data_IF_604194579351
#
_entry.id   IF_604194579351
#
_cell.length_a   1.000
_cell.length_b   1.000
_cell.length_c   1.000
_cell.angle_alpha   90.00
_cell.angle_beta   90.00
_cell.angle_gamma   90.00
#
_symmetry.space_group_name_H-M   'P 1'
#
loop_
_entity.id
_entity.type
_entity.pdbx_description
1 polymer ?
#
# COMPACT_ATOMS: atom_id res chain seq x y z
N UNK A 1 -28.36 -26.42 -18.61
CA UNK A 1 -27.96 -24.99 -19.12
C UNK A 1 -26.79 -24.85 -17.87
N UNK A 2 -25.40 -24.63 -18.38
CA UNK A 2 -24.53 -24.43 -17.62
C UNK A 2 -24.31 -23.00 -16.91
N UNK A 3 -24.33 -22.80 -16.14
CA UNK A 3 -23.76 -21.46 -15.52
C UNK A 3 -22.60 -21.16 -16.01
N UNK A 4 -22.36 -20.05 -17.08
CA UNK A 4 -21.06 -19.50 -17.15
C UNK A 4 -20.07 -19.09 -15.97
N UNK A 5 -19.80 -19.67 -15.51
CA UNK A 5 -18.77 -18.96 -14.25
C UNK A 5 -18.20 -17.87 -15.19
N UNK A 6 -18.21 -16.91 -14.62
CA UNK A 6 -17.79 -15.60 -14.85
C UNK A 6 -16.34 -15.74 -14.23
N UNK A 7 -15.34 -16.07 -15.46
CA UNK A 7 -14.09 -16.17 -15.08
C UNK A 7 -13.45 -14.82 -14.84
N UNK A 8 -12.53 -14.63 -14.05
CA UNK A 8 -12.68 -13.27 -13.03
C UNK A 8 -11.79 -12.55 -14.41
N UNK A 9 -12.37 -11.51 -14.25
CA UNK A 9 -11.60 -10.28 -15.44
C UNK A 9 -10.15 -9.55 -15.03
N UNK A 10 -9.17 -9.71 -15.80
CA UNK A 10 -8.10 -9.20 -15.36
C UNK A 10 -7.90 -7.42 -15.09
N UNK A 11 -8.66 -7.15 -14.55
CA UNK A 11 -8.45 -6.15 -14.29
C UNK A 11 -9.37 -5.93 -12.70
N UNK A 12 -9.24 -4.45 -12.62
CA UNK A 12 -9.74 -4.10 -10.86
C UNK A 12 -11.25 -3.52 -10.94
N UNK A 13 -12.18 -3.85 -12.00
CA UNK A 13 -13.16 -3.10 -12.09
C UNK A 13 -14.15 -3.78 -10.67
N UNK A 14 -13.99 -4.98 -10.29
CA UNK A 14 -14.74 -5.46 -8.88
C UNK A 14 -14.75 -4.72 -7.99
N UNK A 15 -13.55 -3.90 -7.50
CA UNK A 15 -13.26 -3.47 -6.54
C UNK A 15 -14.15 -1.96 -6.70
N UNK A 16 -13.89 -1.14 -8.24
CA UNK A 16 -14.65 0.34 -8.20
C UNK A 16 -15.92 -0.01 -7.92
N UNK A 17 -16.36 -1.30 -8.28
CA UNK A 17 -17.99 -1.56 -8.81
C UNK A 17 -18.74 -1.88 -7.39
N UNK A 18 -18.12 -2.04 -6.11
CA UNK A 18 -18.49 -2.87 -4.67
C UNK A 18 -18.31 -1.33 -4.23
N UNK A 19 -19.73 -0.73 -4.25
CA UNK A 19 -19.99 0.63 -3.54
C UNK A 19 -19.92 0.72 -1.93
N UNK A 20 -20.03 -0.20 -1.10
CA UNK A 20 -19.79 -0.73 -0.03
C UNK A 20 -18.46 -0.58 0.43
N UNK A 21 -17.42 -0.77 -0.47
CA UNK A 21 -16.31 -0.53 0.02
C UNK A 21 -15.54 0.65 0.46
N UNK A 22 -14.90 0.38 1.55
CA UNK A 22 -15.01 1.21 2.62
C UNK A 22 -12.99 1.64 2.85
N UNK A 23 -12.38 0.37 3.45
CA UNK A 23 -10.86 -0.14 3.45
C UNK A 23 -10.78 -0.55 2.50
N UNK A 24 -9.37 0.03 1.54
CA UNK A 24 -8.77 -0.36 0.58
C UNK A 24 -7.12 -0.86 0.77
N UNK A 25 -6.54 -1.60 1.00
CA UNK A 25 -5.40 -1.99 1.51
C UNK A 25 -4.44 -2.37 0.08
N UNK A 26 -3.12 -1.67 -0.13
CA UNK A 26 -2.06 -1.99 -1.20
C UNK A 26 -0.98 -2.42 -0.52
N UNK A 27 -0.77 -3.86 -0.60
CA UNK A 27 0.23 -3.96 -0.07
C UNK A 27 1.70 -4.80 -0.91
N UNK A 28 2.30 -5.23 -0.63
CA UNK A 28 2.92 -6.43 -1.29
C UNK A 28 4.90 -6.17 -0.77
N UNK A 29 5.88 -6.72 -1.91
CA UNK A 29 7.27 -6.06 -1.43
C UNK A 29 7.84 -5.49 -1.98
N UNK A 30 8.96 -4.85 -1.53
CA UNK A 30 9.64 -3.49 -1.51
C UNK A 30 10.02 -3.76 -3.05
N UNK A 31 9.91 -2.15 -3.90
CA UNK A 31 10.22 -2.35 -5.26
C UNK A 31 9.21 -2.65 -6.21
N UNK A 32 8.18 -2.96 -5.80
CA UNK A 32 7.11 -4.10 -6.56
C UNK A 32 6.14 -2.43 -7.37
N UNK A 33 6.36 -1.34 -7.04
CA UNK A 33 5.40 -0.18 -7.75
C UNK A 33 4.03 -0.20 -6.62
N UNK A 34 3.99 -0.32 -5.16
CA UNK A 34 2.66 -0.51 -4.09
C UNK A 34 2.18 1.42 -4.37
N UNK A 35 3.33 2.20 -4.47
CA UNK A 35 2.84 3.79 -4.23
C UNK A 35 2.26 4.22 -5.11
N UNK A 36 2.70 3.73 -6.58
CA UNK A 36 2.28 3.86 -8.14
C UNK A 36 0.64 3.32 -8.32
N UNK A 37 0.46 2.21 -7.87
CA UNK A 37 -0.46 1.41 -7.77
C UNK A 37 -1.44 2.17 -7.11
N UNK A 38 -1.48 1.89 -5.83
CA UNK A 38 -2.40 2.71 -4.66
C UNK A 38 -2.76 4.40 -4.84
N UNK A 39 -1.82 5.16 -5.60
CA UNK A 39 -2.29 6.14 -5.78
C UNK A 39 -2.84 6.14 -7.32
N UNK A 40 -3.01 4.95 -8.25
CA UNK A 40 -3.80 5.00 -9.38
C UNK A 40 -5.23 4.50 -9.12
N UNK A 41 -5.37 3.97 -8.12
CA UNK A 41 -6.56 3.21 -7.31
C UNK A 41 -7.28 4.11 -6.94
N UNK A 42 -6.36 4.95 -6.02
CA UNK A 42 -7.45 6.29 -5.24
C UNK A 42 -7.69 7.16 -6.56
N UNK A 43 -7.12 7.55 -7.03
CA UNK A 43 -7.10 8.18 -8.53
C UNK A 43 -8.92 7.60 -8.96
N UNK A 44 -8.76 5.96 -9.57
CA UNK A 44 -9.94 5.32 -10.15
C UNK A 44 -11.38 5.56 -9.49
N UNK A 45 -10.78 5.50 -7.73
CA UNK A 45 -11.87 5.87 -6.74
C UNK A 45 -12.22 7.27 -6.65
N UNK A 46 -11.51 7.99 -7.39
CA UNK A 46 -12.07 9.43 -7.41
C UNK A 46 -13.16 9.71 -8.05
N UNK A 47 -13.14 8.92 -9.42
CA UNK A 47 -14.09 8.61 -10.32
C UNK A 47 -15.23 8.29 -10.01
N UNK A 48 -15.56 7.54 -9.01
CA UNK A 48 -16.83 6.67 -8.93
C UNK A 48 -17.41 6.93 -7.61
N UNK A 49 -16.39 7.76 -6.56
CA UNK A 49 -16.95 7.38 -5.05
C UNK A 49 -17.21 9.47 -4.71
N UNK A 50 -18.05 10.04 -4.09
CA UNK A 50 -17.97 11.29 -3.63
C UNK A 50 -16.59 11.77 -2.81
N UNK A 51 -15.92 10.74 -1.99
CA UNK A 51 -14.91 11.54 -1.73
C UNK A 51 -13.77 10.01 -1.09
N UNK A 52 -12.63 10.10 -1.54
CA UNK A 52 -11.33 9.70 -1.49
C UNK A 52 -10.01 10.07 -0.53
N UNK A 53 -9.71 9.80 0.64
CA UNK A 53 -8.66 9.38 1.05
C UNK A 53 -7.75 8.29 0.67
N UNK A 54 -5.88 8.93 0.44
CA UNK A 54 -5.22 8.28 0.36
C UNK A 54 -4.30 8.14 1.43
N UNK A 55 -4.21 7.28 1.97
CA UNK A 55 -3.05 7.24 3.36
C UNK A 55 -1.62 6.55 2.70
N UNK A 56 -0.42 7.13 3.20
CA UNK A 56 0.75 6.62 2.85
C UNK A 56 1.34 5.78 4.68
N UNK A 57 1.43 4.86 4.60
CA UNK A 57 2.40 4.43 5.93
C UNK A 57 3.60 4.06 5.46
N UNK A 58 4.25 4.68 4.24
CA UNK A 58 5.60 4.35 3.71
C UNK A 58 6.50 5.53 4.51
N UNK A 59 7.22 5.59 5.39
CA UNK A 59 8.38 6.44 5.81
C UNK A 59 9.28 6.99 4.93
N UNK A 60 9.07 6.60 3.66
CA UNK A 60 9.67 6.69 2.67
C UNK A 60 9.35 8.17 1.74
N UNK A 61 7.64 8.72 2.31
CA UNK A 61 7.45 10.08 1.29
C UNK A 61 7.26 9.93 0.37
N UNK A 62 6.60 8.33 -0.59
CA UNK A 62 7.05 8.34 -1.70
C UNK A 62 5.50 8.64 -2.27
N UNK A 63 4.42 9.06 -1.91
CA UNK A 63 3.50 9.46 -1.97
C UNK A 63 3.37 11.14 -2.63
N UNK A 64 4.15 11.91 -2.25
CA UNK A 64 4.56 13.19 -2.29
C UNK A 64 5.10 13.32 -3.70
N UNK A 65 5.92 12.11 -3.59
CA UNK A 65 6.84 12.06 -5.18
C UNK A 65 5.66 11.89 -6.26
N UNK A 66 5.22 10.80 -5.95
CA UNK A 66 3.80 10.12 -7.22
C UNK A 66 3.25 11.32 -7.52
N UNK A 67 2.87 12.30 -6.75
CA UNK A 67 1.73 13.02 -6.94
C UNK A 67 2.25 14.04 -7.57
N UNK A 68 3.85 14.38 -7.17
CA UNK A 68 4.48 15.85 -7.18
C UNK A 68 3.83 16.96 -6.47
N UNK A 69 3.64 16.32 -5.37
CA UNK A 69 2.49 17.28 -4.74
C UNK A 69 3.18 16.84 -2.88
N UNK A 70 3.65 17.87 -2.34
CA UNK A 70 3.68 18.04 -0.85
C UNK A 70 2.59 17.48 -0.11
N UNK A 71 2.63 16.40 0.79
CA UNK A 71 1.52 15.99 2.02
C UNK A 71 2.13 16.08 3.32
N UNK A 72 1.33 16.01 4.18
CA UNK A 72 1.79 16.30 5.52
C UNK A 72 1.04 14.90 6.62
N UNK A 73 1.08 14.92 7.53
CA UNK A 73 0.13 14.06 8.64
C UNK A 73 -1.49 14.70 8.40
N UNK A 74 -1.87 15.68 7.98
CA UNK A 74 -3.06 15.95 7.74
C UNK A 74 -3.82 15.93 6.16
N UNK A 75 -4.93 15.29 6.41
CA UNK A 75 -5.58 15.16 4.45
C UNK A 75 -5.61 16.23 3.65
N UNK A 76 -4.81 16.60 2.66
CA UNK A 76 -4.63 17.76 1.58
C UNK A 76 -4.88 17.40 0.78
N UNK A 77 -5.82 18.42 -0.27
CA UNK A 77 -6.30 18.10 -1.30
C UNK A 77 -5.52 17.34 -2.78
N UNK A 78 -5.36 17.01 -3.28
CA UNK A 78 -4.72 16.63 -4.47
C UNK A 78 -4.92 17.61 -5.70
N UNK A 79 -4.52 18.10 -6.38
CA UNK A 79 -3.77 18.99 -7.22
C UNK A 79 -5.01 18.58 -8.37
N UNK A 80 -6.13 18.97 -9.04
CA UNK A 80 -6.57 19.16 -10.33
C UNK A 80 -7.53 17.66 -9.79
N UNK A 81 -8.31 17.77 -8.43
CA UNK A 81 -9.07 16.64 -7.98
C UNK A 81 -10.28 17.68 -6.96
N UNK A 82 -11.52 17.45 -6.93
CA UNK A 82 -12.53 18.46 -5.70
C UNK A 82 -12.85 16.83 -4.70
N UNK A 83 -12.11 15.95 -5.07
CA UNK A 83 -13.09 15.11 -3.82
C UNK A 83 -11.49 13.87 -3.60
N UNK A 84 -10.10 14.02 -3.79
CA UNK A 84 -9.09 13.16 -3.57
C UNK A 84 -8.46 13.52 -2.63
N UNK A 85 -8.29 13.10 -1.51
CA UNK A 85 -7.17 13.59 -0.18
C UNK A 85 -5.86 12.21 -0.10
N UNK A 86 -4.91 13.20 0.04
CA UNK A 86 -4.00 12.73 0.31
C UNK A 86 -3.20 12.78 2.11
N UNK A 87 -2.55 12.02 2.37
CA UNK A 87 -1.74 12.27 3.44
C UNK A 87 -0.91 11.00 3.60
N UNK A 88 0.27 11.39 4.81
CA UNK A 88 1.95 11.06 4.77
C UNK A 88 1.54 10.46 6.17
N UNK A 89 1.79 9.65 6.83
CA UNK A 89 1.91 8.67 8.20
C UNK A 89 3.43 8.34 8.42
N UNK A 90 3.81 8.96 9.08
CA UNK A 90 5.37 8.45 9.79
C UNK A 90 5.01 7.50 11.04
N UNK A 91 5.15 6.17 11.08
CA UNK A 91 4.43 5.29 12.38
C UNK A 91 6.19 6.17 13.44
N UNK A 92 6.77 6.29 12.75
CA UNK A 92 8.11 6.52 13.95
C UNK A 92 8.38 7.93 14.26
N UNK A 93 6.84 8.39 14.64
CA UNK A 93 7.33 9.73 15.01
C UNK A 93 7.22 10.08 16.47
N UNK A 94 8.53 10.31 16.76
CA UNK A 94 8.66 10.90 18.47
C UNK A 94 7.54 11.41 18.94
N UNK A 95 7.08 11.58 20.22
CA UNK A 95 6.22 11.54 20.59
C UNK A 95 6.55 13.50 20.94
N UNK A 96 5.95 14.10 20.22
CA UNK A 96 5.82 15.41 20.35
C UNK A 96 5.60 15.80 21.65
N UNK A 97 6.38 16.10 22.99
CA UNK A 97 6.38 16.57 23.65
C UNK A 97 5.60 17.71 24.26
N UNK A 98 4.53 18.24 23.17
CA UNK A 98 3.46 19.56 23.86
C UNK A 98 2.31 19.09 24.15
N UNK A 99 2.01 17.94 24.39
CA UNK A 99 0.55 17.35 25.05
C UNK A 99 0.74 16.75 26.43
N UNK A 100 0.97 18.06 27.33
CA UNK A 100 1.15 17.26 28.77
C UNK A 100 1.19 16.69 29.48
N UNK A 101 2.94 17.06 30.39
CA UNK A 101 3.38 16.26 31.33
C UNK A 101 2.49 16.12 31.94
N UNK A 102 1.94 14.64 32.28
CA UNK A 102 1.82 14.22 33.57
C UNK A 102 1.77 12.71 33.62
N UNK A 103 1.93 12.04 35.00
CA UNK A 103 2.02 10.90 35.61
C UNK A 103 1.73 9.46 34.23
N UNK A 104 0.81 9.86 33.55
CA UNK A 104 -0.10 9.10 32.87
C UNK A 104 1.01 8.25 31.76
N UNK A 105 1.90 9.30 31.23
CA UNK A 105 3.26 9.05 30.37
C UNK A 105 4.36 8.32 30.65
N UNK A 106 4.58 8.07 31.62
CA UNK A 106 5.63 7.24 32.39
C UNK A 106 5.18 6.07 32.59
N UNK A 107 3.48 5.35 32.48
CA UNK A 107 3.34 3.69 32.88
C UNK A 107 2.89 3.79 31.15
N UNK A 108 2.38 4.63 30.55
CA UNK A 108 2.39 4.26 28.78
C UNK A 108 3.35 4.10 28.55
N UNK A 109 4.54 4.46 28.99
CA UNK A 109 5.66 4.39 28.24
C UNK A 109 6.45 3.01 28.54
N UNK A 110 6.10 2.71 29.90
CA UNK A 110 6.68 1.68 30.78
C UNK A 110 5.92 -0.01 30.19
N UNK A 111 4.53 0.50 29.24
CA UNK A 111 3.96 -0.51 28.64
C UNK A 111 4.33 -0.53 27.27
N UNK A 112 4.80 0.54 26.80
CA UNK A 112 5.28 0.68 25.36
C UNK A 112 6.82 0.02 25.10
N UNK A 113 7.46 0.20 26.17
CA UNK A 113 8.90 -0.22 26.20
C UNK A 113 8.45 -1.40 26.97
N UNK A 114 7.53 -2.44 27.28
CA UNK A 114 7.39 -4.01 27.74
C UNK A 114 6.31 -5.02 26.33
N UNK A 115 6.48 -3.99 25.14
CA UNK A 115 5.67 -4.75 24.22
C UNK A 115 5.94 -4.14 22.91
N UNK A 116 7.03 -4.76 21.89
CA UNK A 116 7.61 -4.30 20.66
C UNK A 116 6.39 -4.27 19.98
N UNK A 117 6.60 -2.80 19.33
CA UNK A 117 5.78 -2.62 18.14
C UNK A 117 4.86 -1.47 19.12
N UNK A 118 4.41 -1.39 20.04
CA UNK A 118 3.47 -0.90 20.31
C UNK A 118 2.89 0.92 20.18
N UNK A 119 4.18 1.65 19.99
CA UNK A 119 4.14 2.72 19.80
C UNK A 119 3.68 2.61 18.21
N UNK A 120 4.02 2.42 17.03
CA UNK A 120 3.70 2.49 16.01
C UNK A 120 2.24 1.75 15.92
N UNK A 121 1.90 1.06 16.87
CA UNK A 121 -0.16 0.41 16.90
C UNK A 121 -0.73 1.27 17.70
N UNK A 122 -0.12 2.04 18.31
CA UNK A 122 -1.10 3.54 18.90
C UNK A 122 -1.22 4.44 18.03
N UNK A 123 -0.04 4.72 17.45
CA UNK A 123 0.08 5.72 16.45
C UNK A 123 -0.85 5.40 15.49
N UNK A 124 -0.86 4.40 15.13
CA UNK A 124 -2.15 3.76 14.00
C UNK A 124 -3.52 3.76 14.51
N UNK A 125 -3.83 3.13 15.42
CA UNK A 125 -5.16 3.39 16.33
C UNK A 125 -5.51 4.88 16.69
N UNK A 126 -4.60 5.92 16.61
CA UNK A 126 -4.93 6.76 16.55
C UNK A 126 -4.95 7.73 15.19
N UNK A 127 -4.44 7.63 14.38
CA UNK A 127 -4.82 7.60 12.91
C UNK A 127 -6.05 7.04 12.42
N UNK A 128 -6.59 5.75 13.01
CA UNK A 128 -7.80 5.21 12.76
C UNK A 128 -8.73 5.66 13.15
N UNK A 129 -8.65 6.44 14.64
CA UNK A 129 -9.84 7.11 15.06
C UNK A 129 -10.07 8.26 14.25
N UNK A 130 -8.91 9.07 14.07
CA UNK A 130 -9.41 10.15 13.47
C UNK A 130 -9.53 10.09 11.74
N UNK A 131 -9.54 9.04 11.38
CA UNK A 131 -10.34 8.86 10.10
C UNK A 131 -11.47 8.12 9.83
N UNK A 132 -11.85 7.39 10.98
CA UNK A 132 -13.05 7.15 11.42
C UNK A 132 -14.27 8.24 11.76
N UNK A 133 -13.36 9.74 12.17
CA UNK A 133 -14.28 10.78 12.36
C UNK A 133 -14.67 11.69 11.34
N UNK A 134 -14.02 10.92 10.30
CA UNK A 134 -13.75 11.75 8.68
C UNK A 134 -14.71 10.90 8.09
N UNK A 135 -15.67 11.78 7.15
CA UNK A 135 -16.85 10.96 6.21
C UNK A 135 -16.21 10.92 5.07
N UNK A 136 -15.08 9.86 4.66
CA UNK A 136 -14.58 9.60 3.47
C UNK A 136 -15.09 8.06 2.95
N UNK A 137 -16.18 8.11 1.62
CA UNK A 137 -16.33 7.16 1.15
C UNK A 137 -15.82 6.19 0.68
N UNK A 138 -14.31 5.80 0.60
CA UNK A 138 -13.02 4.83 0.51
C UNK A 138 -12.12 5.58 1.32
N UNK A 139 -11.43 4.70 1.42
CA UNK A 139 -9.82 5.03 2.20
C UNK A 139 -8.77 3.93 1.35
N UNK A 140 -7.88 4.72 0.55
CA UNK A 140 -6.92 3.51 -0.05
C UNK A 140 -5.60 3.63 0.96
N UNK A 141 -5.47 2.68 1.51
CA UNK A 141 -4.09 2.45 2.38
C UNK A 141 -2.78 2.26 1.23
N UNK A 142 -2.19 2.85 0.85
CA UNK A 142 -1.00 2.59 0.80
C UNK A 142 0.73 1.86 1.58
N UNK A 143 0.42 1.03 1.67
CA UNK A 143 1.36 0.09 2.96
C UNK A 143 2.94 0.14 2.75
N UNK A 144 3.76 0.49 3.71
CA UNK A 144 4.78 -0.22 3.97
C UNK A 144 5.12 -1.68 4.09
N UNK A 145 6.08 -1.97 3.29
CA UNK A 145 6.63 -3.42 2.76
C UNK A 145 6.17 -3.80 3.68
N UNK A 146 5.93 -5.33 3.19
CA UNK A 146 4.98 -6.80 3.54
C UNK A 146 4.86 -6.99 4.80
N UNK A 147 6.48 -7.00 6.01
CA UNK A 147 6.54 -7.33 7.10
C UNK A 147 5.41 -6.43 8.22
N UNK A 148 5.54 -4.45 7.57
CA UNK A 148 5.30 -4.09 8.52
C UNK A 148 3.42 -4.01 8.23
N UNK A 149 3.05 -3.87 6.91
CA UNK A 149 1.41 -4.24 6.74
C UNK A 149 0.92 -4.96 7.33
N UNK A 150 1.34 -6.67 7.68
CA UNK A 150 0.38 -7.26 8.07
C UNK A 150 0.65 -7.11 9.81
N UNK A 151 1.82 -6.30 10.29
CA UNK A 151 1.96 -5.91 11.66
C UNK A 151 0.96 -5.15 11.98
N UNK A 152 0.21 -4.15 10.97
CA UNK A 152 -0.87 -3.04 11.19
C UNK A 152 -2.10 -4.07 10.82
N UNK A 153 -2.06 -4.74 10.17
CA UNK A 153 -3.43 -5.57 9.99
C UNK A 153 -3.66 -6.66 11.18
N UNK A 154 -2.85 -7.11 11.79
CA UNK A 154 -2.81 -7.83 13.60
C UNK A 154 -2.98 -7.02 14.59
N UNK A 155 -2.81 -5.73 14.24
CA UNK A 155 -2.21 -5.09 15.50
C UNK A 155 -3.82 -5.07 16.44
N UNK A 156 -5.21 -4.56 15.64
CA UNK A 156 -6.18 -4.97 16.12
C UNK A 156 -6.42 -5.93 17.12
N UNK A 157 -6.10 -7.18 17.21
CA UNK A 157 -6.57 -8.58 17.49
C UNK A 157 -5.26 -8.69 18.64
N UNK A 158 -3.86 -8.16 18.20
CA UNK A 158 -2.87 -8.03 19.20
C UNK A 158 -3.26 -7.28 20.28
N UNK A 159 -3.85 -5.94 20.15
CA UNK A 159 -3.90 -5.17 20.83
C UNK A 159 -5.03 -5.30 21.99
N UNK A 160 -6.20 -5.90 21.34
CA UNK A 160 -7.77 -6.27 22.06
C UNK A 160 -7.17 -7.54 23.04
N UNK A 161 -6.40 -8.14 23.16
CA UNK A 161 -5.96 -9.44 23.96
C UNK A 161 -4.75 -8.76 24.36
N UNK A 162 -4.31 -8.27 24.44
CA UNK A 162 -3.05 -7.42 25.58
C UNK A 162 -3.71 -6.75 26.35
N UNK A 163 -5.17 -5.65 26.02
CA UNK A 163 -5.66 -4.95 27.05
C UNK A 163 -6.81 -6.23 27.55
N UNK A 164 -7.37 -6.74 26.69
CA UNK A 164 -7.64 -8.39 28.18
C UNK A 164 -7.26 -8.44 28.63
N UNK A 165 -5.69 -8.88 28.53
CA UNK A 165 -4.92 -9.24 29.84
C UNK A 165 -4.69 -8.32 30.65
N UNK A 166 -4.52 -6.97 30.58
CA UNK A 166 -4.47 -5.61 31.63
C UNK A 166 -5.02 -6.40 32.36
N UNK A 167 -6.74 -5.98 31.86
CA UNK A 167 -7.89 -5.99 32.43
C UNK A 167 -8.12 -7.16 33.41
N UNK A 168 -7.39 -8.57 32.71
CA UNK A 168 -7.48 -9.45 34.02
C UNK A 168 -6.51 -9.26 34.88
N UNK A 169 -5.70 -8.68 34.55
CA UNK A 169 -4.23 -8.56 35.91
C UNK A 169 -4.68 -7.56 36.78
N UNK A 170 -5.10 -6.38 36.63
CA UNK A 170 -6.10 -5.87 37.61
C UNK A 170 -7.02 -6.39 38.16
N UNK A 171 -7.74 -7.18 37.94
CA UNK A 171 -8.92 -7.52 39.08
C UNK A 171 -8.22 -8.47 39.54
N UNK A 172 -6.89 -9.09 39.17
CA UNK A 172 -6.30 -10.53 40.15
C UNK A 172 -5.36 -9.65 41.17
N UNK A 173 -5.09 -8.44 41.21
CA UNK A 173 -3.88 -7.59 41.71
C UNK A 173 -4.16 -6.39 41.77
N UNK A 174 -5.74 -5.65 41.77
CA UNK A 174 -6.18 -4.66 42.03
C UNK A 174 -5.88 -4.26 43.83
N UNK A 175 -5.93 -4.95 44.15
CA UNK A 175 -6.43 -4.92 45.81
C UNK A 175 -4.55 -4.80 46.50
N UNK A 176 -3.44 -5.39 45.29
CA UNK A 176 -2.18 -5.38 45.74
C UNK A 176 -1.40 -3.90 45.18
N UNK A 177 -2.32 -3.16 43.97
CA UNK A 177 -1.97 -1.94 43.81
C UNK A 177 -2.56 -0.90 44.48
N UNK A 178 -3.33 -0.96 44.88
CA UNK A 178 -4.30 0.23 45.96
C UNK A 178 -3.90 0.25 47.34
N UNK A 179 -2.76 -1.00 47.45
CA UNK A 179 -2.45 -1.13 48.66
C UNK A 179 -0.62 -0.63 48.63
N UNK A 180 -0.32 -0.52 47.86
CA UNK A 180 1.12 -0.09 47.32
C UNK A 180 0.53 1.46 47.22
N UNK A 181 0.05 2.27 46.27
CA UNK A 181 -0.39 3.21 46.48
C UNK A 181 -0.58 4.16 47.61
N UNK A 182 -1.41 3.90 48.54
CA UNK A 182 -1.56 4.25 49.41
C UNK A 182 0.04 4.00 50.30
N UNK A 183 0.89 2.85 50.31
CA UNK A 183 2.09 3.55 51.06
C UNK A 183 3.07 4.60 50.38
N UNK A 184 2.84 4.94 49.29
CA UNK A 184 3.61 5.79 48.65
C UNK A 184 2.74 7.45 48.39
N UNK A 185 1.75 7.48 49.25
CA UNK A 185 1.12 8.95 49.35
C UNK A 185 0.56 9.54 47.75
N UNK A 186 0.55 8.87 46.97
CA UNK A 186 -0.28 9.02 45.85
C UNK A 186 -2.12 9.16 46.00
N UNK A 187 -2.51 10.12 46.18
CA UNK A 187 -3.94 10.20 46.14
C UNK A 187 -4.74 9.78 44.87
N UNK A 188 -5.10 8.60 44.53
CA UNK A 188 -5.47 7.84 43.30
C UNK A 188 -6.53 7.43 42.83
N UNK A 189 -7.57 8.52 43.49
CA UNK A 189 -8.97 7.89 42.80
C UNK A 189 -9.12 8.41 41.45
N UNK A 190 -8.44 9.87 41.01
CA UNK A 190 -8.38 10.41 39.14
C UNK A 190 -7.89 10.21 38.22
N UNK A 191 -6.47 9.43 38.94
CA UNK A 191 -5.59 9.25 37.61
C UNK A 191 -6.08 7.78 37.13
N UNK A 192 -6.47 6.82 38.09
CA UNK A 192 -6.57 5.62 37.73
C UNK A 192 -7.76 5.56 36.72
N UNK A 193 -8.91 5.70 37.28
CA UNK A 193 -10.60 5.69 36.33
C UNK A 193 -10.49 6.15 34.65
N UNK A 194 -9.26 7.58 34.22
CA UNK A 194 -9.15 8.21 33.86
C UNK A 194 -8.36 7.65 32.58
N UNK A 195 -6.96 6.62 33.25
CA UNK A 195 -6.70 5.86 32.22
C UNK A 195 -7.63 5.05 32.02
N UNK A 196 -8.28 4.26 32.40
CA UNK A 196 -8.87 2.89 32.07
C UNK A 196 -10.18 3.57 31.60
N UNK A 197 -10.64 4.42 31.55
CA UNK A 197 -11.84 5.03 30.74
C UNK A 197 -10.98 5.59 29.08
N UNK A 198 -9.89 5.36 28.70
CA UNK A 198 -8.85 5.93 27.59
C UNK A 198 -8.56 4.58 26.91
N UNK A 199 -8.26 3.90 27.86
CA UNK A 199 -8.43 2.41 27.37
C UNK A 199 -9.56 1.52 26.26
N UNK A 200 -10.65 1.55 28.15
CA UNK A 200 -11.44 1.14 27.19
C UNK A 200 -12.28 1.67 25.97
N UNK A 201 -12.40 2.97 25.98
CA UNK A 201 -12.14 4.03 24.87
C UNK A 201 -11.48 3.17 23.80
N UNK A 202 -10.94 3.18 23.50
CA UNK A 202 -9.38 2.48 22.62
C UNK A 202 -9.74 1.09 22.43
N UNK A 203 -10.47 0.19 23.13
CA UNK A 203 -10.65 -0.82 22.91
C UNK A 203 -11.76 -0.90 22.08
N UNK A 204 -12.88 -0.27 22.78
CA UNK A 204 -13.85 -0.41 21.62
C UNK A 204 -13.94 0.37 20.54
N UNK A 205 -12.96 1.03 19.77
CA UNK A 205 -12.68 1.63 18.31
C UNK A 205 -11.54 0.31 18.01
N UNK A 206 -11.03 -0.23 18.74
CA UNK A 206 -10.43 -1.41 17.68
C UNK A 206 -11.06 -2.45 17.61
N UNK A 207 -12.09 -3.21 18.11
CA UNK A 207 -13.13 -4.02 18.26
C UNK A 207 -13.70 -3.59 17.01
N UNK A 208 -14.17 -2.07 17.02
CA UNK A 208 -15.13 -1.90 15.38
C UNK A 208 -14.57 -2.15 14.51
N UNK A 209 -12.87 -1.48 14.31
CA UNK A 209 -12.05 -1.38 13.10
C UNK A 209 -11.74 -3.38 13.15
N UNK A 210 -11.54 -4.01 13.80
CA UNK A 210 -10.98 -5.54 13.57
C UNK A 210 -12.00 -6.00 12.64
N UNK A 211 -13.90 -5.71 13.39
CA UNK A 211 -14.60 -6.37 12.95
C UNK A 211 -14.93 -5.81 10.89
N UNK A 212 -14.50 -4.12 10.94
CA UNK A 212 -14.85 -3.44 10.14
C UNK A 212 -13.65 -3.88 8.78
N UNK A 213 -12.15 -4.67 9.14
CA UNK A 213 -11.38 -5.30 8.34
C UNK A 213 -11.64 -6.86 8.17
N UNK A 214 -12.90 -7.08 8.98
CA UNK A 214 -12.80 -8.72 8.80
C UNK A 214 -13.87 -8.57 7.52
N UNK A 215 -14.15 -7.81 7.49
CA UNK A 215 -15.69 -7.61 6.13
C UNK A 215 -15.70 -7.55 5.30
N UNK A 216 -15.81 -8.46 4.29
CA UNK A 216 -15.54 -8.36 2.59
C UNK A 216 -16.07 -7.77 2.30
N UNK A 217 -17.56 -7.55 2.47
CA UNK A 217 -18.49 -5.67 1.95
C UNK A 217 -17.61 -4.36 2.64
N UNK A 218 -16.80 -4.45 3.07
CA UNK A 218 -16.35 -3.21 3.52
C UNK A 218 -14.71 -3.09 3.51
N UNK A 219 -13.70 -4.02 3.26
CA UNK A 219 -12.75 -4.20 3.62
C UNK A 219 -11.95 -5.13 2.14
N UNK A 220 -11.10 -4.80 1.33
CA UNK A 220 -10.58 -5.52 0.59
C UNK A 220 -9.25 -5.66 0.99
N UNK A 221 -7.67 -6.45 0.21
CA UNK A 221 -6.71 -6.01 0.03
C UNK A 221 -6.13 -6.57 -1.26
N UNK A 222 -5.47 -5.38 -1.86
CA UNK A 222 -5.46 -6.02 -3.40
C UNK A 222 -3.37 -5.80 -3.16
N UNK A 223 -2.82 -7.23 -3.53
CA UNK A 223 -1.71 -7.50 -3.52
C UNK A 223 -0.80 -6.99 -4.88
N UNK A 224 0.18 -6.19 -4.71
CA UNK A 224 0.94 -5.66 -5.84
C UNK A 224 2.41 -6.66 -5.65
N UNK A 225 2.83 -7.25 -7.20
CA UNK A 225 3.72 -7.79 -7.67
C UNK A 225 4.30 -8.04 -8.50
N UNK A 226 5.64 -8.39 -8.92
CA UNK A 226 6.33 -8.60 -10.19
C UNK A 226 6.59 -9.45 -10.69
N UNK A 227 6.54 -9.59 -12.23
CA UNK A 227 7.01 -11.75 -12.30
C UNK A 227 8.45 -11.89 -12.47
N UNK A 228 8.52 -11.88 -10.74
CA UNK A 228 9.70 -12.85 -10.32
C UNK A 228 9.94 -13.89 -9.28
N UNK A 229 10.56 -14.94 -8.48
CA UNK A 229 10.51 -16.07 -7.98
C UNK A 229 10.34 -15.08 -6.62
N UNK A 230 11.12 -14.33 -5.86
CA UNK A 230 11.06 -13.62 -4.96
C UNK A 230 9.49 -12.75 -4.64
N UNK A 231 8.80 -12.24 -5.64
CA UNK A 231 7.74 -11.63 -5.44
C UNK A 231 6.95 -12.48 -5.34
N UNK A 232 6.40 -13.83 -6.43
CA UNK A 232 5.60 -14.64 -6.09
C UNK A 232 5.08 -15.10 -4.34
N UNK A 233 6.93 -15.44 -4.59
CA UNK A 233 6.84 -16.31 -2.62
C UNK A 233 6.21 -15.44 -1.87
N UNK A 234 6.76 -14.33 -1.65
CA UNK A 234 6.17 -13.08 -0.46
C UNK A 234 4.64 -12.72 -1.11
N UNK A 235 3.99 -12.64 -2.18
CA UNK A 235 2.64 -12.59 -2.39
C UNK A 235 2.06 -14.11 -2.01
N UNK A 236 2.36 -15.22 -2.21
CA UNK A 236 2.02 -16.56 -1.37
C UNK A 236 1.84 -16.64 0.12
N UNK A 237 3.02 -15.95 0.92
CA UNK A 237 2.78 -15.72 1.80
C UNK A 237 1.99 -14.58 2.45
N UNK A 238 2.00 -13.38 1.81
CA UNK A 238 0.75 -12.57 2.28
C UNK A 238 -0.47 -12.96 1.88
N UNK A 239 -0.83 -13.26 1.16
CA UNK A 239 -1.87 -14.34 0.73
C UNK A 239 -2.21 -15.15 1.74
N UNK A 240 -1.41 -16.01 1.85
CA UNK A 240 -1.65 -16.98 3.21
C UNK A 240 -2.20 -16.25 4.80
N UNK A 241 -0.97 -15.32 5.23
CA UNK A 241 -1.37 -14.60 6.15
C UNK A 241 -2.54 -13.78 6.39
N UNK A 242 -2.82 -12.87 4.96
CA UNK A 242 -4.28 -12.35 5.31
C UNK A 242 -5.45 -13.27 5.19
N UNK A 243 -5.33 -14.14 4.68
CA UNK A 243 -6.33 -15.57 4.74
C UNK A 243 -6.79 -16.18 6.43
N UNK A 244 -5.28 -16.25 7.23
CA UNK A 244 -5.35 -16.52 8.45
C UNK A 244 -6.25 -15.52 9.25
N UNK A 245 -6.20 -13.92 8.92
CA UNK A 245 -6.69 -12.69 9.94
C UNK A 245 -7.44 -12.79 8.47
N UNK A 246 -8.50 -13.45 8.19
CA UNK A 246 -10.30 -13.20 7.42
C UNK A 246 -9.99 -11.91 7.36
N UNK A 247 -9.11 -11.48 6.47
CA UNK A 247 -8.74 -10.55 5.58
C UNK A 247 -8.99 -10.75 4.20
N UNK A 248 -10.13 -9.78 3.34
CA UNK A 248 -10.27 -10.54 2.08
C UNK A 248 -9.58 -9.67 0.99
N UNK A 249 -9.05 -10.86 0.41
CA UNK A 249 -8.08 -10.66 -1.19
C UNK A 249 -8.43 -11.45 -2.23
N UNK A 250 -9.02 -10.86 -3.32
CA UNK A 250 -9.55 -11.35 -4.68
C UNK A 250 -8.90 -10.36 -5.76
N UNK A 251 -7.46 -9.72 -5.76
CA UNK A 251 -7.27 -8.90 -6.35
C UNK A 251 -5.41 -9.10 -6.81
N UNK A 252 -4.95 -9.04 -7.76
CA UNK A 252 -3.45 -9.23 -7.59
C UNK A 252 -3.15 -8.32 -8.63
N UNK A 253 -2.19 -7.33 -8.67
CA UNK A 253 -2.09 -6.46 -9.70
C UNK A 253 -0.18 -7.03 -9.66
N UNK A 254 0.02 -7.65 -11.18
CA UNK A 254 0.98 -8.13 -11.28
C UNK A 254 1.95 -6.97 -12.16
N UNK A 255 2.50 -6.14 -11.55
CA UNK A 255 3.76 -4.86 -12.29
C UNK A 255 4.41 -5.39 -13.08
N UNK A 256 5.17 -4.37 -13.86
CA UNK A 256 6.17 -4.58 -14.59
C UNK A 256 6.22 -5.63 -15.63
N UNK A 257 5.45 -6.05 -16.17
CA UNK A 257 5.67 -7.33 -17.36
C UNK A 257 6.09 -6.89 -18.58
N UNK A 258 6.79 -7.22 -18.73
CA UNK A 258 7.02 -7.27 -20.35
C UNK A 258 6.68 -7.74 -21.15
N UNK A 259 5.52 -7.12 -22.29
CA UNK A 259 4.59 -7.77 -23.18
C UNK A 259 5.11 -7.96 -24.46
N UNK A 260 5.47 -9.02 -25.16
CA UNK A 260 5.49 -9.45 -26.27
C UNK A 260 5.01 -8.18 -27.39
N UNK A 261 6.08 -7.39 -27.66
CA UNK A 261 6.22 -6.00 -28.87
C UNK A 261 6.93 -7.11 -30.15
N UNK A 262 6.24 -6.97 -30.96
CA UNK A 262 6.53 -7.64 -32.52
C UNK A 262 8.94 -7.47 -32.41
N UNK A 263 8.91 -8.59 -32.53
CA UNK A 263 10.61 -8.63 -32.60
C UNK A 263 11.17 -7.80 -31.93
N UNK A 264 11.83 -8.76 -30.75
CA UNK A 264 12.77 -8.36 -29.73
C UNK A 264 13.90 -8.98 -30.34
N UNK A 265 14.59 -8.14 -30.47
CA UNK A 265 16.28 -8.33 -31.74
C UNK A 265 17.29 -8.41 -30.17
N UNK A 266 16.77 -8.38 -28.83
CA UNK A 266 17.85 -8.39 -27.48
C UNK A 266 17.72 -10.17 -26.80
N UNK A 267 19.02 -10.74 -26.96
CA UNK A 267 19.10 -11.46 -26.57
C UNK A 267 18.34 -11.89 -24.72
N UNK A 268 18.62 -10.97 -24.22
CA UNK A 268 18.82 -10.35 -22.69
C UNK A 268 17.23 -10.38 -22.59
N UNK A 269 16.41 -9.76 -23.19
CA UNK A 269 15.45 -9.32 -23.06
C UNK A 269 14.55 -10.61 -23.84
N UNK A 270 14.78 -11.09 -24.51
CA UNK A 270 14.36 -12.71 -24.47
C UNK A 270 14.42 -13.69 -23.67
N UNK A 271 15.21 -13.64 -23.02
CA UNK A 271 15.54 -14.51 -22.25
C UNK A 271 14.70 -14.07 -20.79
N UNK A 272 14.57 -12.59 -20.64
CA UNK A 272 13.83 -12.16 -19.28
C UNK A 272 12.42 -12.72 -19.67
N UNK A 273 11.70 -12.21 -20.80
CA UNK A 273 10.25 -12.26 -21.13
C UNK A 273 10.09 -13.96 -20.77
N UNK A 274 11.05 -15.14 -21.01
CA UNK A 274 10.74 -16.29 -21.17
C UNK A 274 10.41 -16.90 -19.36
N UNK A 275 12.11 -15.80 -18.67
CA UNK A 275 11.87 -16.32 -17.36
C UNK A 275 10.29 -15.48 -16.95
N UNK A 276 9.65 -14.33 -17.10
CA UNK A 276 8.85 -14.04 -16.53
C UNK A 276 7.61 -14.85 -16.77
N UNK A 277 7.58 -15.44 -18.12
CA UNK A 277 6.47 -16.19 -18.31
C UNK A 277 5.99 -17.25 -17.23
N UNK A 278 7.12 -17.86 -17.16
CA UNK A 278 7.11 -19.17 -16.12
C UNK A 278 6.53 -19.02 -14.57
N UNK A 279 6.38 -17.95 -14.44
CA UNK A 279 5.56 -16.78 -12.91
C UNK A 279 4.76 -16.26 -13.10
N UNK A 280 4.19 -15.36 -14.44
CA UNK A 280 3.13 -15.42 -14.90
C UNK A 280 1.88 -16.78 -14.70
N UNK A 281 2.59 -18.09 -15.33
CA UNK A 281 1.82 -19.21 -15.96
C UNK A 281 1.67 -19.71 -13.85
N UNK A 282 2.76 -19.43 -13.04
CA UNK A 282 2.38 -20.07 -11.31
C UNK A 282 1.25 -18.93 -10.87
N UNK A 283 1.09 -17.80 -11.36
CA UNK A 283 0.27 -16.77 -10.79
C UNK A 283 -1.10 -17.16 -11.12
N UNK A 284 -1.33 -17.28 -12.44
CA UNK A 284 -2.43 -17.57 -12.71
C UNK A 284 -3.13 -19.35 -12.42
N UNK A 285 -2.03 -20.25 -12.25
CA UNK A 285 -2.55 -21.59 -11.79
C UNK A 285 -2.89 -21.37 -10.05
N UNK A 286 -2.01 -20.93 -9.49
CA UNK A 286 -2.64 -20.68 -7.99
C UNK A 286 -3.76 -19.70 -7.63
N UNK A 287 -4.19 -18.87 -8.36
CA UNK A 287 -4.72 -17.55 -8.14
C UNK A 287 -6.07 -18.18 -9.35
N UNK A 288 -6.60 -18.93 -9.67
CA UNK A 288 -7.63 -18.82 -10.48
C UNK A 288 -8.68 -18.45 -10.31
N UNK A 289 -9.30 -17.83 -9.25
CA UNK A 289 -10.20 -17.85 -8.63
C UNK A 289 -9.81 -15.86 -8.29
N UNK A 290 -8.37 -14.92 -8.87
CA UNK A 290 -8.42 -14.00 -8.48
C UNK A 290 -8.38 -13.08 -9.69
N UNK A 291 -8.60 -11.80 -9.18
CA UNK A 291 -8.56 -10.54 -10.67
C UNK A 291 -7.18 -10.28 -10.94
N UNK A 292 -6.53 -10.87 -11.53
CA UNK A 292 -4.96 -10.54 -12.42
C UNK A 292 -4.86 -9.65 -12.96
N UNK A 293 -4.46 -8.31 -12.32
CA UNK A 293 -4.69 -7.19 -13.96
C UNK A 293 -2.49 -7.77 -14.05
N UNK A 294 -2.45 -7.38 -15.13
CA UNK A 294 -1.19 -7.32 -15.88
C UNK A 294 -1.12 -5.57 -16.42
N UNK A 295 0.38 -5.51 -15.95
CA UNK A 295 0.37 -4.01 -16.26
C UNK A 295 1.91 -3.60 -16.27
N UNK A 296 1.95 -2.71 -17.99
CA UNK A 296 3.37 -2.77 -18.68
C UNK A 296 4.67 -2.32 -17.56
N UNK A 297 5.60 -2.77 -18.07
CA UNK A 297 6.84 -2.12 -17.85
C UNK A 297 7.04 -0.97 -18.80
N UNK A 298 7.07 0.67 -18.47
CA UNK A 298 6.91 1.54 -19.12
C UNK A 298 8.96 1.71 -18.91
N UNK A 299 9.16 2.83 -20.07
CA UNK A 299 10.23 3.26 -20.69
C UNK A 299 9.99 4.60 -19.33
N UNK A 300 9.52 5.41 -19.11
CA UNK A 300 9.34 6.23 -17.98
C UNK A 300 8.38 5.70 -16.77
N UNK A 301 8.92 6.63 -15.65
CA UNK A 301 8.45 6.52 -14.60
C UNK A 301 7.16 7.29 -14.67
N UNK A 302 6.50 6.39 -13.72
CA UNK A 302 4.33 7.19 -13.72
C UNK A 302 4.35 8.11 -12.93
N UNK A 303 4.76 9.12 -13.00
CA UNK A 303 4.43 10.41 -11.97
C UNK A 303 4.23 11.36 -12.20
N UNK A 304 3.41 12.23 -11.02
CA UNK A 304 2.41 13.41 -11.37
C UNK A 304 0.84 12.98 -12.28
N UNK A 305 0.10 14.01 -11.86
CA UNK A 305 -1.04 13.56 -11.91
C UNK A 305 -1.88 13.01 -13.60
N UNK A 306 -0.99 13.96 -14.18
CA UNK A 306 -1.77 13.06 -15.95
C UNK A 306 -0.84 12.05 -16.17
N UNK A 307 -0.07 11.98 -15.68
CA UNK A 307 0.74 10.51 -15.93
C UNK A 307 -0.12 8.63 -15.26
N UNK A 308 -0.50 9.49 -14.06
CA UNK A 308 -1.18 8.60 -12.88
C UNK A 308 -2.46 8.33 -13.98
N UNK A 309 -3.14 9.23 -14.44
CA UNK A 309 -4.47 9.59 -15.12
C UNK A 309 -4.45 8.37 -16.85
N UNK A 310 -3.31 8.89 -17.26
CA UNK A 310 -3.45 8.23 -18.44
C UNK A 310 -2.77 6.55 -18.47
N UNK A 311 -2.13 6.25 -17.25
CA UNK A 311 -1.78 4.75 -16.77
C UNK A 311 -2.70 4.13 -16.19
N UNK A 312 -4.00 5.10 -15.60
CA UNK A 312 -4.94 4.09 -15.08
C UNK A 312 -5.80 3.54 -15.86
N UNK A 313 -5.94 3.36 -17.28
CA UNK A 313 -6.86 2.96 -17.93
C UNK A 313 -6.48 1.68 -18.45
N UNK A 314 -5.08 1.43 -17.82
CA UNK A 314 -4.29 -0.22 -17.81
C UNK A 314 -4.73 -0.88 -17.06
N UNK A 315 -4.92 -0.14 -15.51
CA UNK A 315 -6.52 -1.14 -14.44
C UNK A 315 -7.54 -1.39 -14.91
N UNK A 316 -7.97 -0.61 -16.04
CA UNK A 316 -9.84 -1.18 -16.63
C UNK A 316 -9.67 -1.26 -17.82
N UNK A 317 -8.89 -2.17 -18.10
CA UNK A 317 -9.22 -3.21 -19.57
C UNK A 317 -7.28 -3.77 -19.64
N UNK A 318 -7.70 -5.53 -19.85
CA UNK A 318 -6.15 -5.91 -20.07
C UNK A 318 -5.52 -4.74 -21.07
N UNK A 319 -4.20 -5.06 -20.92
CA UNK A 319 -3.08 -4.14 -21.80
C UNK A 319 -2.54 -4.90 -23.10
N UNK A 320 -3.25 -4.54 -24.09
CA UNK A 320 -2.81 -4.76 -25.32
C UNK A 320 -1.78 -4.52 -25.71
N UNK A 321 -0.39 -4.97 -26.08
CA UNK A 321 0.38 -4.27 -26.40
C UNK A 321 0.16 -3.48 -28.28
N UNK A 322 0.44 -2.35 -28.55
CA UNK A 322 -0.47 -1.52 -29.51
C UNK A 322 0.27 -2.19 -30.50
N UNK A 323 -0.47 -3.21 -31.72
CA UNK A 323 0.07 -3.22 -32.91
C UNK A 323 0.34 -2.13 -33.54
N UNK A 324 1.06 -1.46 -32.75
CA UNK A 324 1.47 -0.17 -34.02
C UNK A 324 1.81 -0.46 -35.07
N UNK A 325 1.15 -0.38 -35.64
CA UNK A 325 1.23 0.14 -37.20
C UNK A 325 1.34 1.11 -36.59
N UNK A 326 2.88 2.01 -36.76
CA UNK A 326 3.00 2.81 -36.20
C UNK A 326 2.31 4.04 -37.17
N UNK A 327 1.85 5.06 -37.02
CA UNK A 327 1.45 6.00 -37.59
C UNK A 327 2.47 6.71 -38.88
N UNK A 328 2.49 7.33 -39.72
CA UNK A 328 4.20 7.74 -40.66
C UNK A 328 4.74 8.57 -39.61
N UNK A 329 4.26 9.66 -38.78
CA UNK A 329 4.53 10.16 -38.06
C UNK A 329 5.51 9.45 -36.71
N UNK A 330 4.91 8.20 -36.54
CA UNK A 330 5.59 7.68 -35.61
C UNK A 330 6.98 6.83 -35.94
N UNK A 331 6.67 6.14 -36.95
CA UNK A 331 7.87 6.00 -37.50
C UNK A 331 8.93 7.11 -38.32
N UNK A 332 8.55 8.43 -38.24
CA UNK A 332 9.41 9.55 -39.21
C UNK A 332 9.63 10.08 -37.55
N UNK A 333 9.38 9.70 -36.30
CA UNK A 333 10.26 10.30 -35.24
C UNK A 333 11.01 9.37 -34.79
N UNK A 334 10.71 7.83 -34.93
CA UNK A 334 11.63 6.70 -34.47
C UNK A 334 12.86 7.11 -35.53
N UNK A 335 12.80 7.34 -37.00
CA UNK A 335 14.16 7.15 -37.58
C UNK A 335 14.15 8.68 -37.17
N UNK A 336 13.71 9.93 -36.73
CA UNK A 336 14.82 11.17 -36.95
C UNK A 336 15.66 10.47 -34.96
N UNK A 337 15.05 10.53 -34.36
CA UNK A 337 15.68 9.26 -32.84
C UNK A 337 16.91 8.55 -33.39
N UNK A 338 16.76 7.74 -34.23
CA UNK A 338 17.27 7.00 -34.41
C UNK A 338 18.73 7.40 -35.12
N UNK A 339 18.79 8.44 -36.47
CA UNK A 339 19.72 9.09 -36.66
C UNK A 339 20.02 10.08 -35.78
N UNK A 340 20.33 10.45 -34.73
CA UNK A 340 20.32 11.06 -33.59
C UNK A 340 21.63 10.06 -32.67
N UNK A 341 21.23 9.03 -32.58
CA UNK A 341 22.43 7.84 -31.95
C UNK A 341 22.79 7.40 -32.93
N UNK A 342 22.84 7.04 -34.19
CA UNK A 342 23.34 7.02 -35.27
C UNK A 342 24.28 7.66 -35.35
N UNK A 343 24.33 8.74 -35.55
CA UNK A 343 25.39 10.35 -35.28
C UNK A 343 26.42 10.85 -33.95
N UNK A 344 25.53 10.34 -33.14
CA UNK A 344 26.36 10.40 -31.54
C UNK A 344 27.83 9.16 -31.36
N UNK A 345 26.78 7.82 -32.33
CA UNK A 345 27.79 6.51 -32.16
C UNK A 345 28.97 6.68 -33.20
N UNK A 346 28.59 6.96 -34.07
CA UNK A 346 30.01 7.39 -35.40
C UNK A 346 30.65 8.72 -34.95
N UNK A 347 30.43 9.79 -34.36
CA UNK A 347 31.05 10.41 -33.21
C UNK A 347 32.05 9.72 -32.34
N UNK A 348 31.27 8.73 -31.66
CA UNK A 348 32.43 8.35 -30.55
C UNK A 348 33.42 7.37 -31.02
N UNK A 349 32.83 6.88 -32.42
CA UNK A 349 33.76 5.81 -33.44
C UNK A 349 34.60 6.60 -33.88
N UNK A 350 34.70 7.63 -34.08
CA UNK A 350 35.79 8.59 -35.14
C UNK A 350 36.71 9.22 -33.60
N UNK A 351 36.05 9.47 -32.56
CA UNK A 351 36.87 10.03 -31.49
C UNK A 351 38.29 8.48 -31.16
N UNK A 352 37.45 7.12 -30.65
CA UNK A 352 38.51 6.56 -30.43
C UNK A 352 39.55 6.19 -31.68
N UNK A 353 39.14 6.20 -32.54
CA UNK A 353 39.95 5.80 -34.27
C UNK A 353 41.03 7.08 -33.88
N UNK A 354 40.99 8.21 -34.22
CA UNK A 354 41.85 9.54 -33.63
C UNK A 354 42.59 9.37 -32.31
N UNK A 355 41.95 8.65 -31.35
CA UNK A 355 42.64 8.03 -30.32
C UNK A 355 44.02 7.32 -30.39
N UNK A 356 43.61 6.07 -30.82
CA UNK A 356 44.60 5.19 -31.48
C UNK A 356 45.59 5.18 -32.52
N UNK A 357 45.63 6.59 -32.90
CA UNK A 357 46.39 6.50 -33.86
C UNK A 357 47.42 7.95 -33.60
N UNK A 358 47.54 8.02 -32.06
CA UNK A 358 48.59 9.11 -31.18
C UNK A 358 49.41 7.52 -29.98
N UNK A 359 49.14 6.49 -30.41
CA UNK A 359 50.31 6.17 -29.60
C UNK A 359 50.91 4.87 -30.54
#
# INVERSE_FOLDING_TARGET
MGSTENLPEGTVQNILEQDSLKWVFVGGKGGVGKTTCSSILATLFARVRSSVLIISTDPAHNLSDAFQQKFTKTPTLVNGYSNLYAMEVDPNVEHDESLGSDMTDGFLSDLANSIPGIDEAMSFAEMLKLVQTMDYSVIVFDTAPTGHTLRLLQFPSTLEKGLAKMMSLKNKFGGLLSQMTRLFGVDDEFGEDAILGKLEGMKDVIEQVNKQFKDPDLTTFVCVCIPEFLSLYETERLVQELTKFEIDTHNIIINQVIFDEEVVESKLLQARMRMQQKYLDQFYMLYDDFNITKLPLLPQEVCGIEALKAFSQQFLSPYQPSKARGTVEDLELRVSSLRVQLRNAEAELDKLKKGKQKV
#
